data_IF_822152671814
#
_entry.id   IF_822152671814
#
_cell.length_a   1.000
_cell.length_b   1.000
_cell.length_c   1.000
_cell.angle_alpha   90.00
_cell.angle_beta   90.00
_cell.angle_gamma   90.00
#
_symmetry.space_group_name_H-M   'P 1'
#
loop_
_entity.id
_entity.type
_entity.pdbx_description
1 polymer ?
#
# COMPACT_ATOMS: atom_id res chain seq x y z
N UNK A 1 7.46 7.19 -31.08
CA UNK A 1 6.01 6.72 -30.67
C UNK A 1 5.26 7.46 -29.66
N UNK A 2 4.58 8.40 -29.65
CA UNK A 2 3.88 9.35 -28.41
C UNK A 2 3.00 7.78 -27.56
N UNK A 3 3.86 7.90 -26.24
CA UNK A 3 3.28 7.10 -25.46
C UNK A 3 2.27 7.22 -24.85
N UNK A 4 0.93 6.92 -24.84
CA UNK A 4 -0.26 7.31 -23.96
C UNK A 4 0.04 7.52 -22.46
N UNK A 5 -0.87 8.78 -21.98
CA UNK A 5 -0.52 8.78 -20.68
C UNK A 5 -1.00 7.33 -19.75
N UNK A 6 -2.08 6.67 -20.27
CA UNK A 6 -2.36 5.61 -19.72
C UNK A 6 -1.83 4.06 -19.79
N UNK A 7 -0.65 4.17 -21.13
CA UNK A 7 0.21 3.32 -20.75
C UNK A 7 1.72 3.35 -19.27
N UNK A 8 1.86 4.78 -19.10
CA UNK A 8 2.70 5.03 -18.29
C UNK A 8 2.27 4.85 -17.20
N UNK A 9 0.83 4.95 -16.96
CA UNK A 9 -0.16 4.91 -15.59
C UNK A 9 0.14 3.77 -15.38
N UNK A 10 -0.39 2.27 -16.29
CA UNK A 10 -0.27 1.36 -16.37
C UNK A 10 0.95 0.92 -16.40
N UNK A 11 1.67 0.78 -16.80
CA UNK A 11 3.49 0.64 -16.62
C UNK A 11 3.60 1.43 -14.84
N UNK A 12 3.52 2.08 -14.23
CA UNK A 12 3.56 2.66 -12.64
C UNK A 12 3.06 1.11 -11.81
N UNK A 13 1.87 0.61 -12.44
CA UNK A 13 1.10 0.26 -12.00
C UNK A 13 1.78 -1.37 -11.39
N UNK A 14 2.08 -1.66 -12.70
CA UNK A 14 2.49 -2.99 -13.20
C UNK A 14 4.26 -2.78 -12.12
N UNK A 15 4.82 -1.76 -12.23
CA UNK A 15 5.94 -1.87 -11.85
C UNK A 15 6.17 -1.84 -10.58
N UNK A 16 4.61 -1.09 -9.94
CA UNK A 16 4.61 -0.97 -8.12
C UNK A 16 3.92 -2.81 -7.73
N UNK A 17 3.39 -3.71 -8.39
CA UNK A 17 2.88 -4.66 -8.12
C UNK A 17 4.12 -5.82 -8.54
N UNK A 18 5.06 -5.57 -9.37
CA UNK A 18 6.27 -6.44 -9.71
C UNK A 18 7.22 -6.24 -7.76
N UNK A 19 7.26 -5.35 -8.20
CA UNK A 19 8.51 -4.97 -6.66
C UNK A 19 7.93 -5.30 -5.35
N UNK A 20 6.11 -5.09 -5.36
CA UNK A 20 5.94 -5.88 -4.16
C UNK A 20 5.87 -7.19 -4.30
N UNK A 21 5.65 -8.27 -5.26
CA UNK A 21 5.74 -9.23 -5.43
C UNK A 21 7.11 -9.57 -5.12
N UNK A 22 8.54 -8.76 -5.74
CA UNK A 22 9.94 -9.64 -5.45
C UNK A 22 10.28 -9.25 -3.91
N UNK A 23 9.67 -7.82 -3.61
CA UNK A 23 10.30 -7.96 -2.29
C UNK A 23 9.27 -9.06 -0.86
N UNK A 24 8.11 -9.47 -1.18
CA UNK A 24 7.31 -10.01 -0.63
C UNK A 24 8.10 -11.94 -1.00
N UNK A 25 8.80 -12.26 -1.94
CA UNK A 25 9.51 -13.31 -1.99
C UNK A 25 10.68 -13.36 -1.41
N UNK A 26 11.22 -12.50 -1.07
CA UNK A 26 12.49 -11.93 -0.32
C UNK A 26 12.04 -12.44 0.64
N UNK A 27 11.31 -11.77 1.10
CA UNK A 27 10.64 -11.90 3.27
C UNK A 27 10.26 -13.00 3.28
N UNK A 28 9.36 -13.87 2.07
CA UNK A 28 8.81 -15.25 2.75
C UNK A 28 10.12 -16.15 2.86
N UNK A 29 11.71 -16.03 1.98
CA UNK A 29 12.88 -16.91 2.10
C UNK A 29 13.45 -16.34 3.01
N UNK A 30 13.87 -15.03 3.95
CA UNK A 30 14.37 -14.57 4.55
C UNK A 30 13.62 -15.44 5.85
N UNK A 31 12.13 -15.28 5.72
CA UNK A 31 11.67 -15.77 7.07
C UNK A 31 11.75 -17.47 7.41
N UNK A 32 11.60 -18.08 6.09
CA UNK A 32 11.74 -19.67 6.19
C UNK A 32 13.79 -20.24 6.73
N UNK A 33 14.48 -19.57 6.47
CA UNK A 33 15.84 -19.49 6.63
C UNK A 33 15.88 -19.35 8.28
N UNK A 34 15.64 -17.48 8.60
CA UNK A 34 15.51 -17.37 9.79
C UNK A 34 14.70 -18.27 11.18
N UNK A 35 13.22 -18.65 10.82
CA UNK A 35 12.03 -19.20 11.75
C UNK A 35 12.23 -20.65 11.44
N UNK A 36 11.55 -20.90 12.60
CA UNK A 36 11.27 -22.77 12.16
C UNK A 36 9.71 -22.92 12.20
N UNK A 37 9.02 -21.46 11.55
CA UNK A 37 7.34 -21.85 11.23
C UNK A 37 6.85 -22.51 10.01
N UNK A 38 6.49 -23.47 10.13
CA UNK A 38 6.35 -24.28 8.82
C UNK A 38 4.52 -23.44 8.60
N UNK A 39 4.68 -22.58 7.85
CA UNK A 39 3.55 -21.85 7.23
C UNK A 39 3.46 -22.81 6.24
N UNK A 40 2.31 -23.38 6.10
CA UNK A 40 1.63 -23.93 4.24
C UNK A 40 1.97 -23.43 3.21
N UNK A 41 2.52 -24.12 2.10
CA UNK A 41 2.41 -22.85 0.60
C UNK A 41 1.33 -22.39 0.71
N UNK A 42 0.49 -22.99 0.86
CA UNK A 42 -1.67 -21.98 0.29
C UNK A 42 -1.29 -21.00 0.93
N UNK A 43 -0.80 -21.04 2.36
CA UNK A 43 -0.80 -20.06 3.00
C UNK A 43 -0.07 -18.80 2.89
N UNK A 44 1.08 -19.10 2.49
CA UNK A 44 1.71 -18.52 1.57
C UNK A 44 1.43 -17.26 0.20
N UNK A 45 0.69 -18.21 -0.67
CA UNK A 45 0.25 -18.06 -1.46
C UNK A 45 -0.70 -17.24 -1.36
N UNK A 46 -1.88 -17.38 -0.81
CA UNK A 46 -2.76 -16.68 -0.41
C UNK A 46 -2.89 -15.09 0.23
N UNK A 47 -1.65 -15.36 1.51
CA UNK A 47 -0.81 -13.85 1.63
C UNK A 47 -0.21 -13.09 0.40
N UNK A 48 0.67 -13.85 -0.44
CA UNK A 48 1.41 -13.21 -1.66
C UNK A 48 0.13 -12.22 -2.14
N UNK A 49 -0.82 -13.09 -2.73
CA UNK A 49 -1.47 -12.76 -3.72
C UNK A 49 -3.12 -11.20 -2.94
N UNK A 50 -2.87 -11.33 -1.65
CA UNK A 50 -3.39 -10.84 -0.89
C UNK A 50 -2.48 -9.36 -0.98
N UNK A 51 -1.70 -9.22 -0.28
CA UNK A 51 -0.77 -8.19 -0.15
C UNK A 51 0.19 -7.67 -1.18
N UNK A 52 0.48 -8.17 -2.79
CA UNK A 52 0.01 -7.70 -3.82
C UNK A 52 -1.39 -6.96 -4.29
N UNK A 53 -2.77 -7.45 -3.90
CA UNK A 53 -3.56 -6.44 -4.43
C UNK A 53 -4.20 -5.31 -3.62
N UNK A 54 -3.45 -5.97 -1.99
CA UNK A 54 -3.72 -4.82 -0.83
C UNK A 54 -2.24 -3.13 -0.84
N UNK A 55 -1.44 -3.50 -2.10
CA UNK A 55 -0.55 -2.46 -2.29
C UNK A 55 -1.24 -1.57 -3.17
N UNK A 56 -2.28 -1.98 -4.08
CA UNK A 56 -2.67 -1.00 -5.39
C UNK A 56 -3.03 0.46 -4.75
N UNK A 57 -3.85 0.41 -3.33
CA UNK A 57 -4.15 1.66 -2.97
C UNK A 57 -2.92 2.59 -2.86
N UNK A 58 -1.98 1.99 -2.44
CA UNK A 58 -0.41 2.61 -2.16
C UNK A 58 0.49 3.36 -3.05
N UNK A 59 0.35 2.19 -4.33
CA UNK A 59 0.34 2.85 -5.86
C UNK A 59 0.07 3.72 -6.20
N UNK A 60 -1.71 3.90 -6.37
CA UNK A 60 -2.18 5.30 -6.12
C UNK A 60 -1.66 6.45 -5.87
N UNK A 61 -1.94 6.26 -4.21
CA UNK A 61 -1.24 7.69 -4.07
C UNK A 61 0.01 7.85 -4.29
N UNK A 62 1.16 6.84 -4.31
CA UNK A 62 2.50 7.15 -5.06
C UNK A 62 2.70 8.01 -5.92
N UNK A 63 1.57 7.16 -7.00
CA UNK A 63 1.09 8.11 -8.50
C UNK A 63 0.40 9.64 -8.36
N UNK A 64 0.02 9.90 -7.37
CA UNK A 64 -0.75 11.05 -7.07
C UNK A 64 0.09 11.70 -6.82
N UNK A 65 0.99 11.82 -5.69
CA UNK A 65 2.34 12.35 -5.31
C UNK A 65 3.39 12.96 -6.85
N UNK A 66 3.75 11.79 -7.17
CA UNK A 66 4.83 11.80 -8.39
C UNK A 66 4.31 12.52 -9.20
N UNK A 67 2.79 13.13 -9.91
CA UNK A 67 2.24 13.96 -10.27
C UNK A 67 1.94 15.40 -10.12
N UNK A 68 1.93 15.82 -8.90
CA UNK A 68 1.36 16.71 -7.67
C UNK A 68 3.05 17.44 -7.59
N UNK A 69 3.95 16.63 -7.41
CA UNK A 69 5.09 17.15 -6.65
C UNK A 69 6.18 17.65 -7.83
N UNK A 70 6.77 18.01 -7.43
CA UNK A 70 8.48 18.24 -8.09
C UNK A 70 8.74 17.22 -7.81
N UNK A 71 10.19 17.14 -8.29
CA UNK A 71 11.47 15.82 -8.72
C UNK A 71 11.97 16.24 -6.87
N UNK A 72 12.44 17.00 -7.00
CA UNK A 72 12.64 17.91 -5.68
C UNK A 72 11.74 17.41 -4.19
N UNK A 73 10.94 17.39 -4.20
CA UNK A 73 9.92 17.91 -3.34
C UNK A 73 9.26 15.96 -2.77
N UNK A 74 8.66 15.27 -4.09
CA UNK A 74 8.09 14.04 -4.19
C UNK A 74 8.70 13.07 -3.07
N UNK A 75 10.12 13.18 -2.98
CA UNK A 75 10.96 12.29 -2.42
C UNK A 75 10.53 12.15 -0.82
N UNK A 76 11.00 13.56 -0.45
CA UNK A 76 10.62 14.25 1.23
C UNK A 76 8.79 13.99 1.67
N UNK A 77 8.14 14.14 0.87
CA UNK A 77 6.40 14.22 1.02
C UNK A 77 6.62 12.76 1.02
N UNK A 78 6.64 11.95 0.03
CA UNK A 78 6.27 10.75 0.27
C UNK A 78 6.99 9.77 1.01
N UNK A 79 8.39 10.34 1.82
CA UNK A 79 8.89 9.49 3.45
C UNK A 79 7.90 10.24 4.19
N UNK A 80 7.03 11.47 4.20
CA UNK A 80 6.79 12.00 5.67
C UNK A 80 5.32 11.39 5.55
N UNK A 81 4.50 11.29 4.77
CA UNK A 81 3.15 10.19 4.79
C UNK A 81 3.26 8.85 4.73
N UNK A 82 4.48 8.42 4.09
CA UNK A 82 4.65 6.81 4.94
C UNK A 82 4.74 6.98 6.09
N UNK A 83 5.90 7.42 6.63
CA UNK A 83 6.32 7.79 7.98
C UNK A 83 4.98 7.85 9.26
N UNK A 84 4.13 8.70 8.56
CA UNK A 84 3.08 8.78 9.18
C UNK A 84 1.59 7.92 9.33
N UNK A 85 1.69 7.22 8.08
CA UNK A 85 0.69 6.52 7.96
C UNK A 85 1.20 4.95 8.28
N UNK A 86 2.10 4.85 8.48
CA UNK A 86 3.31 3.45 8.84
C UNK A 86 3.30 3.41 10.51
N UNK A 87 3.38 4.78 10.97
CA UNK A 87 2.97 4.72 12.62
C UNK A 87 1.54 4.93 12.89
N UNK A 88 0.43 5.55 12.63
CA UNK A 88 -0.42 5.42 12.74
C UNK A 88 -1.21 4.22 12.43
N UNK A 89 -0.98 3.42 11.33
CA UNK A 89 -1.58 2.42 11.12
C UNK A 89 -1.03 1.20 12.14
N UNK A 90 -0.34 0.85 12.84
CA UNK A 90 0.27 -0.02 13.57
C UNK A 90 0.91 -0.58 12.87
N UNK A 91 2.03 -0.50 11.78
CA UNK A 91 2.87 -1.17 11.42
C UNK A 91 4.46 -1.02 12.13
N UNK A 92 4.65 -0.34 12.86
CA UNK A 92 5.91 -0.23 13.60
C UNK A 92 5.62 -0.37 15.33
N UNK A 93 4.32 -0.02 15.23
CA UNK A 93 3.89 -0.16 17.30
C UNK A 93 2.43 -1.40 16.74
N UNK A 94 2.27 -2.21 17.51
CA UNK A 94 0.77 -2.44 17.37
C UNK A 94 -0.14 -1.38 18.21
N UNK A 95 -1.64 -1.51 17.82
CA UNK A 95 -1.96 -0.56 17.95
C UNK A 95 -2.85 -0.19 19.68
N UNK A 96 -2.64 -1.12 19.79
CA UNK A 96 -3.05 -1.73 21.73
C UNK A 96 -1.96 -1.27 22.61
N UNK A 97 -1.18 -0.96 21.94
CA UNK A 97 0.54 -0.19 22.36
C UNK A 97 0.71 1.08 22.26
N UNK A 98 -0.43 1.88 21.53
CA UNK A 98 -0.45 3.55 21.22
C UNK A 98 -1.46 3.75 22.48
N UNK A 99 -1.42 5.30 22.52
CA UNK A 99 -2.16 5.89 23.58
C UNK A 99 -3.84 5.99 23.11
N UNK A 100 -4.78 6.09 23.28
CA UNK A 100 -6.17 5.83 23.08
C UNK A 100 -6.52 6.64 21.97
N UNK A 101 -6.00 8.24 22.08
CA UNK A 101 -6.54 9.05 21.04
C UNK A 101 -5.82 8.52 19.54
N UNK A 102 -4.72 8.35 19.52
CA UNK A 102 -3.78 7.71 18.62
C UNK A 102 -4.80 6.30 17.78
N UNK A 103 -4.79 5.42 18.89
CA UNK A 103 -5.96 4.26 18.62
C UNK A 103 -7.01 4.58 17.68
N UNK A 104 -7.57 5.32 18.26
CA UNK A 104 -8.96 6.23 17.28
C UNK A 104 -8.77 6.96 16.00
N UNK A 105 -7.63 7.24 15.98
CA UNK A 105 -7.23 7.68 14.50
C UNK A 105 -6.62 6.68 13.63
N UNK A 106 -6.27 5.85 14.08
CA UNK A 106 -5.64 4.53 13.79
C UNK A 106 -6.79 4.03 13.06
N UNK A 107 -7.94 3.55 13.68
CA UNK A 107 -8.62 2.48 13.15
C UNK A 107 -9.03 3.13 11.80
N UNK A 108 -8.78 4.15 11.49
CA UNK A 108 -9.96 4.98 10.01
C UNK A 108 -8.28 4.88 8.69
N UNK A 109 -7.14 4.81 9.20
CA UNK A 109 -5.82 4.53 8.48
C UNK A 109 -6.09 3.41 7.14
N UNK A 110 -5.87 3.24 6.28
CA UNK A 110 -5.33 2.47 5.08
C UNK A 110 -4.98 1.77 5.81
N UNK A 111 -3.32 1.70 6.09
CA UNK A 111 -2.41 1.04 6.72
C UNK A 111 -3.08 0.41 7.84
N UNK A 112 -3.86 0.39 8.29
CA UNK A 112 -4.05 -0.56 9.54
C UNK A 112 -4.98 -1.54 8.92
N UNK A 113 -5.96 -1.04 7.94
CA UNK A 113 -6.68 -2.04 7.60
C UNK A 113 -5.68 -3.31 6.59
N UNK A 114 -4.77 -2.48 6.07
CA UNK A 114 -3.67 -3.67 5.51
C UNK A 114 -3.36 -4.35 6.26
N UNK A 115 -2.69 -3.97 7.55
CA UNK A 115 -2.00 -5.11 8.56
C UNK A 115 -3.15 -5.70 9.08
N UNK A 116 -4.62 -5.38 9.57
CA UNK A 116 -5.28 -6.62 9.99
C UNK A 116 -5.72 -7.77 9.14
N UNK A 117 -5.74 -6.81 7.33
CA UNK A 117 -6.02 -8.18 6.77
C UNK A 117 -4.92 -9.23 6.65
N UNK A 118 -3.55 -8.83 6.75
CA UNK A 118 -2.19 -9.95 6.58
C UNK A 118 -2.29 -10.23 7.47
N UNK A 119 -2.45 -10.39 8.66
CA UNK A 119 -2.44 -10.89 9.85
C UNK A 119 -3.39 -12.08 9.73
N UNK A 120 -4.79 -11.45 9.25
CA UNK A 120 -5.59 -13.08 9.01
C UNK A 120 -4.93 -14.25 8.40
N UNK A 121 -4.26 -13.77 7.17
CA UNK A 121 -3.75 -14.93 6.35
C UNK A 121 -2.49 -15.38 6.83
N UNK A 122 -1.70 -14.60 7.68
CA UNK A 122 -0.95 -15.20 8.05
C UNK A 122 0.13 -16.10 9.55
N UNK A 123 -1.28 -15.34 10.32
CA UNK A 123 -1.50 -15.60 11.80
C UNK A 123 -3.13 -16.87 11.82
N UNK A 124 -3.75 -16.14 11.61
CA UNK A 124 -5.31 -17.31 10.92
C UNK A 124 -6.07 -15.91 11.95
N UNK A 125 -5.62 -15.41 12.47
CA UNK A 125 -6.69 -14.06 12.96
C UNK A 125 -8.30 -14.35 12.10
N UNK A 126 -9.34 -13.94 12.60
CA UNK A 126 -10.60 -14.04 12.36
C UNK A 126 -10.71 -12.87 11.55
N UNK A 127 -11.05 -13.03 9.71
CA UNK A 127 -11.34 -12.52 8.96
C UNK A 127 -12.60 -11.11 9.15
N UNK A 128 -12.30 -9.74 8.74
CA UNK A 128 -12.35 -8.32 9.39
C UNK A 128 -12.74 -7.86 7.91
N UNK A 129 -14.11 -8.20 7.79
CA UNK A 129 -15.06 -7.95 6.29
C UNK A 129 -14.83 -6.12 6.20
N UNK A 130 -14.97 -5.39 7.82
CA UNK A 130 -14.95 -3.75 7.93
C UNK A 130 -12.76 -3.63 7.27
N UNK A 131 -12.41 -4.34 7.55
CA UNK A 131 -10.59 -3.86 7.19
C UNK A 131 -10.27 -4.07 5.53
N UNK A 132 -11.33 -5.00 5.23
CA UNK A 132 -11.27 -5.07 3.65
C UNK A 132 -11.84 -3.96 2.74
N UNK A 133 -13.18 -3.86 3.37
CA UNK A 133 -14.34 -2.56 2.88
C UNK A 133 -13.43 -1.30 2.77
N UNK A 134 -13.03 -0.70 4.19
CA UNK A 134 -11.72 0.62 4.45
C UNK A 134 -10.85 0.05 3.64
N UNK A 135 -9.92 -0.74 3.23
CA UNK A 135 -9.06 -0.97 2.16
C UNK A 135 -9.57 -0.48 1.11
N UNK A 136 -10.57 -1.01 0.61
CA UNK A 136 -11.21 -0.88 -1.01
C UNK A 136 -11.70 0.45 -1.02
N UNK A 137 -12.26 1.46 0.31
CA UNK A 137 -12.46 2.71 0.11
C UNK A 137 -11.57 3.73 -0.08
N UNK A 138 -10.09 3.50 0.89
CA UNK A 138 -8.83 4.29 0.81
C UNK A 138 -8.80 3.92 -1.15
N UNK A 139 -8.45 2.45 -1.56
CA UNK A 139 -8.17 2.37 -2.60
C UNK A 139 -8.71 2.95 -3.80
N UNK A 140 -10.14 3.36 -3.97
CA UNK A 140 -10.99 3.84 -4.81
C UNK A 140 -10.43 5.22 -4.57
N UNK A 141 -10.65 5.97 -2.92
CA UNK A 141 -10.33 7.30 -3.09
C UNK A 141 -9.01 7.72 -3.41
N UNK A 142 -7.68 6.94 -3.17
CA UNK A 142 -6.12 7.11 -4.14
C UNK A 142 -6.65 7.04 -5.42
N UNK A 143 -7.08 6.29 -5.61
CA UNK A 143 -7.37 5.79 -7.45
C UNK A 143 -8.04 7.42 -7.89
N UNK A 144 -9.35 8.07 -7.50
CA UNK A 144 -10.01 9.17 -7.84
C UNK A 144 -8.71 10.29 -7.49
N UNK A 145 -7.86 10.21 -6.81
CA UNK A 145 -7.09 11.79 -6.89
C UNK A 145 -5.76 11.37 -7.55
N UNK A 146 -5.09 9.77 -8.02
CA UNK A 146 -4.46 9.60 -9.31
C UNK A 146 -4.83 10.20 -10.40
N UNK A 147 -6.00 9.79 -10.78
CA UNK A 147 -6.48 10.20 -11.74
C UNK A 147 -6.72 11.64 -12.08
N UNK A 148 -7.08 12.33 -10.60
CA UNK A 148 -7.12 14.33 -10.92
C UNK A 148 -6.12 14.81 -11.31
N UNK A 149 -4.87 13.98 -10.40
CA UNK A 149 -3.41 14.90 -10.24
C UNK A 149 -2.60 14.30 -12.03
N UNK A 150 -3.41 12.98 -12.68
CA UNK A 150 -3.02 13.18 -14.45
C UNK A 150 -3.64 14.35 -15.12
N UNK A 151 -4.61 14.05 -14.76
CA UNK A 151 -5.63 15.53 -15.68
C UNK A 151 -4.40 16.68 -15.36
N UNK A 152 -4.61 17.22 -14.50
CA UNK A 152 -3.74 18.71 -13.73
C UNK A 152 -2.36 18.45 -14.35
N UNK A 153 -1.67 17.62 -14.18
CA UNK A 153 0.05 17.65 -14.91
C UNK A 153 -0.58 17.46 -16.31
N UNK A 154 -0.98 16.99 -16.78
CA UNK A 154 -1.31 16.59 -18.63
C UNK A 154 -1.66 18.08 -19.20
N UNK A 155 -2.58 18.80 -18.11
CA UNK A 155 -2.68 20.47 -18.50
C UNK A 155 -1.48 21.29 -18.36
N UNK A 156 -0.29 20.90 -17.63
CA UNK A 156 0.71 22.17 -17.46
C UNK A 156 1.81 21.86 -18.86
N UNK A 157 1.98 20.49 -19.21
CA UNK A 157 2.55 19.93 -20.18
C UNK A 157 2.36 20.69 -21.69
N UNK A 158 1.09 20.60 -21.83
CA UNK A 158 0.91 21.70 -23.44
C UNK A 158 0.40 23.20 -23.08
N UNK A 159 1.18 23.85 -22.27
CA UNK A 159 1.48 25.22 -22.30
C UNK A 159 3.20 25.49 -22.44
#
# INVERSE_FOLDING_TARGET
>A
LPISEGSIFFGRILAALVFAFLTEVLLIIVINISTEVDISFLSYLKLSLYLCAASLPFAFLAISIGKLCTAKSALPISNMIYLSLSFLGGLWIPPNALPESIQRISEWMPTRYFVETAWHFSVGFDFQWKSLIGLLAWGILFLFLSLIASKISGRKIRL
#
